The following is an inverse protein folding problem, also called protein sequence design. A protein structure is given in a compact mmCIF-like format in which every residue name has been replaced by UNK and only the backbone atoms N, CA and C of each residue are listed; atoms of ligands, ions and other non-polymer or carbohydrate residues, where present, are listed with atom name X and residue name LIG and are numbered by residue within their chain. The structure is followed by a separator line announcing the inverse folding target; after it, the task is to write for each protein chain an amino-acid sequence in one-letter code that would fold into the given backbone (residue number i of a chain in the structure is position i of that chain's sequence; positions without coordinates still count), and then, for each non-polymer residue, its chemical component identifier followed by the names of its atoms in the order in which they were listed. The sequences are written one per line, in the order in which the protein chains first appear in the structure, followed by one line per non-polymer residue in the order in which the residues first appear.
data_IF_676086158422
#
_entry.id   IF_676086158422
#
_cell.length_a   1.000
_cell.length_b   1.000
_cell.length_c   1.000
_cell.angle_alpha   90.00
_cell.angle_beta   90.00
_cell.angle_gamma   90.00
#
_symmetry.space_group_name_H-M   'P 1'
#
loop_
_entity.id
_entity.type
_entity.pdbx_description
1 polymer ?
#
# COMPACT_ATOMS: atom_id res chain seq x y z
N UNK A 1 -12.75 21.19 3.05
CA UNK A 1 -11.87 21.34 4.40
C UNK A 1 -10.89 21.93 3.58
N UNK A 2 -9.97 22.98 3.80
CA UNK A 2 -8.79 22.89 3.23
C UNK A 2 -7.56 22.45 3.87
N UNK A 3 -6.69 21.61 3.31
CA UNK A 3 -6.11 21.35 3.95
C UNK A 3 -5.28 21.41 4.67
N UNK A 4 -4.92 23.14 4.78
CA UNK A 4 -3.89 23.71 6.28
C UNK A 4 -5.23 23.68 7.29
N UNK A 5 -6.54 23.47 7.57
CA UNK A 5 -7.69 22.96 8.64
C UNK A 5 -7.33 21.78 8.85
N UNK A 6 -7.77 20.46 7.83
CA UNK A 6 -7.09 19.47 8.44
C UNK A 6 -6.17 18.91 8.83
N UNK A 7 -4.88 19.54 8.38
CA UNK A 7 -3.23 19.55 9.18
C UNK A 7 -3.68 19.82 10.66
N UNK A 8 -4.37 21.04 11.09
CA UNK A 8 -4.42 21.76 11.88
C UNK A 8 -5.46 20.63 13.15
N UNK A 9 -6.58 19.83 12.08
CA UNK A 9 -7.11 18.84 13.13
C UNK A 9 -6.75 17.91 13.03
N UNK A 10 -5.71 17.24 12.31
CA UNK A 10 -4.76 16.46 12.69
C UNK A 10 -3.86 16.39 13.67
N UNK A 11 -3.83 17.52 14.23
CA UNK A 11 -2.73 17.87 15.24
C UNK A 11 -3.19 17.83 16.50
N UNK A 12 -4.80 18.23 16.36
CA UNK A 12 -5.67 18.22 17.77
C UNK A 12 -5.92 16.40 18.25
N UNK A 13 -6.10 15.73 17.01
CA UNK A 13 -6.73 14.60 17.42
C UNK A 13 -5.14 13.38 17.74
N UNK A 14 -4.40 13.95 17.24
CA UNK A 14 -2.60 13.76 18.27
C UNK A 14 -2.86 13.80 20.04
N UNK A 15 -2.82 15.15 20.02
CA UNK A 15 -3.17 15.76 20.98
C UNK A 15 -4.24 15.28 22.38
N UNK A 16 -4.75 14.78 21.55
CA UNK A 16 -5.89 13.58 21.96
C UNK A 16 -5.50 12.15 22.52
N UNK A 17 -5.56 11.32 21.65
CA UNK A 17 -4.51 10.70 21.52
C UNK A 17 -3.60 10.13 22.75
N UNK A 18 -2.55 11.49 23.07
CA UNK A 18 -1.54 11.25 23.98
C UNK A 18 -1.85 11.53 24.80
N UNK A 19 -2.81 11.74 25.28
CA UNK A 19 -3.72 12.43 26.60
C UNK A 19 -4.44 10.90 26.87
N UNK A 20 -5.42 10.60 25.93
CA UNK A 20 -5.78 8.79 26.00
C UNK A 20 -4.94 7.68 26.80
N UNK A 21 -3.57 7.43 25.67
CA UNK A 21 -2.66 6.70 25.73
C UNK A 21 -2.36 7.10 26.92
N UNK A 22 -1.52 7.83 27.88
CA UNK A 22 -1.47 8.06 29.25
C UNK A 22 -2.37 7.78 30.22
N UNK A 23 -3.61 8.39 30.51
CA UNK A 23 -4.78 7.67 31.19
C UNK A 23 -4.71 6.26 31.00
N UNK A 24 -4.82 6.00 30.12
CA UNK A 24 -4.79 4.42 29.36
C UNK A 24 -3.90 3.88 30.85
N UNK A 25 -2.31 3.72 30.59
CA UNK A 25 -1.26 3.36 30.90
C UNK A 25 -1.31 3.21 32.43
N UNK A 26 -1.64 4.82 32.53
CA UNK A 26 -2.16 4.85 34.19
C UNK A 26 -3.37 3.71 35.06
N UNK A 27 -4.28 3.28 34.50
CA UNK A 27 -5.46 2.66 34.58
C UNK A 27 -4.83 1.10 34.53
N UNK A 28 -4.10 0.52 33.57
CA UNK A 28 -4.09 -1.18 33.45
C UNK A 28 -2.44 -0.66 33.11
N UNK A 29 -2.02 -2.26 33.81
CA UNK A 29 -0.96 -2.61 34.00
C UNK A 29 -0.76 -3.82 32.28
N UNK A 30 -1.22 -4.29 31.39
CA UNK A 30 -1.29 -4.55 30.34
C UNK A 30 -1.84 -3.58 29.76
N UNK A 31 -1.26 -3.20 28.69
CA UNK A 31 -1.57 -3.29 27.30
C UNK A 31 -1.53 -3.66 25.79
N UNK A 32 -2.54 -4.12 25.22
CA UNK A 32 -2.57 -5.06 24.10
C UNK A 32 -2.76 -4.19 23.03
N UNK A 33 -2.80 -2.68 22.98
CA UNK A 33 -2.86 -1.82 21.73
C UNK A 33 -1.82 -1.72 22.07
N UNK A 34 -0.80 -1.23 20.38
CA UNK A 34 0.14 0.14 20.33
C UNK A 34 -0.07 1.24 20.55
N UNK A 35 0.83 2.35 21.44
CA UNK A 35 0.70 3.59 21.59
C UNK A 35 0.44 3.96 19.87
N UNK A 36 0.84 3.57 18.85
CA UNK A 36 0.55 4.24 17.75
C UNK A 36 -0.71 4.22 17.53
N UNK A 37 -1.33 3.16 17.52
CA UNK A 37 -2.91 3.22 16.96
C UNK A 37 -3.75 3.66 18.15
N UNK A 38 -3.47 4.20 19.09
CA UNK A 38 -3.90 5.24 19.99
C UNK A 38 -3.83 6.57 19.54
N UNK A 39 -2.48 6.46 19.69
CA UNK A 39 -2.10 8.28 19.73
C UNK A 39 -2.67 8.55 18.03
N UNK A 40 -1.98 7.91 17.10
CA UNK A 40 -2.21 8.64 15.58
C UNK A 40 -3.30 7.74 14.97
N UNK A 41 -3.72 6.85 15.00
CA UNK A 41 -4.71 6.17 13.75
C UNK A 41 -5.81 7.30 13.19
N UNK A 42 -6.69 7.99 13.92
CA UNK A 42 -7.81 9.20 13.81
C UNK A 42 -6.68 9.78 12.84
N UNK A 43 -5.65 10.61 13.05
CA UNK A 43 -5.09 11.33 12.31
C UNK A 43 -4.67 11.17 11.39
N UNK A 44 -3.97 9.81 11.22
CA UNK A 44 -3.84 9.12 9.93
C UNK A 44 -4.56 8.81 9.04
N UNK A 45 -5.84 8.77 9.92
CA UNK A 45 -7.26 8.52 8.68
C UNK A 45 -7.27 9.64 8.26
N UNK A 46 -7.70 10.70 8.84
CA UNK A 46 -8.22 12.04 8.44
C UNK A 46 -7.05 12.28 7.20
N UNK A 47 -5.80 12.36 7.29
CA UNK A 47 -4.55 13.13 6.65
C UNK A 47 -5.07 11.66 5.25
N UNK A 48 -5.21 10.72 5.39
CA UNK A 48 -4.99 9.99 4.17
C UNK A 48 -6.28 9.91 3.37
N UNK A 49 -7.69 10.54 3.78
CA UNK A 49 -8.80 10.83 3.22
C UNK A 49 -8.66 12.05 2.04
N UNK A 50 -7.44 12.48 2.98
CA UNK A 50 -7.51 14.54 1.93
C UNK A 50 -6.32 13.48 1.26
N UNK A 51 -5.18 12.82 0.73
CA UNK A 51 -4.26 12.33 -0.13
C UNK A 51 -4.40 12.32 -0.94
N UNK A 52 -3.86 13.22 -1.98
CA UNK A 52 -3.66 13.26 -3.29
C UNK A 52 -2.58 13.70 -4.22
N UNK A 53 -2.63 14.08 -5.25
CA UNK A 53 -0.90 14.70 -5.94
C UNK A 53 -0.95 16.26 -5.31
N UNK A 54 -2.44 17.26 -5.37
CA UNK A 54 -2.23 18.63 -5.19
C UNK A 54 -1.77 18.40 -3.32
N UNK A 55 -2.23 17.53 -2.33
CA UNK A 55 -1.41 17.50 -0.93
C UNK A 55 -0.75 16.78 -0.38
N UNK A 56 0.13 16.44 -1.35
CA UNK A 56 1.13 15.21 -1.21
C UNK A 56 1.87 15.59 -0.45
N UNK A 57 3.00 16.91 -0.92
CA UNK A 57 3.97 17.32 -0.33
C UNK A 57 3.50 18.11 1.04
N UNK A 58 2.70 18.37 1.41
CA UNK A 58 2.24 18.76 2.68
C UNK A 58 1.84 17.41 3.83
N UNK A 59 1.19 17.18 3.26
CA UNK A 59 1.00 15.64 4.23
C UNK A 59 1.88 15.29 4.18
N UNK A 60 2.90 14.32 3.50
CA UNK A 60 4.01 14.00 3.71
C UNK A 60 5.08 14.68 4.85
N UNK A 61 5.16 16.02 4.69
CA UNK A 61 5.70 16.87 5.79
C UNK A 61 5.41 16.40 7.01
N UNK A 62 3.79 16.62 6.94
CA UNK A 62 2.91 16.49 8.70
C UNK A 62 3.55 14.97 9.33
N UNK A 63 3.59 14.11 8.25
CA UNK A 63 4.11 12.66 8.80
C UNK A 63 5.52 13.00 9.28
N UNK A 64 6.57 12.72 8.35
CA UNK A 64 7.50 13.19 9.02
C UNK A 64 7.68 14.46 10.28
N UNK A 65 6.89 15.02 10.27
CA UNK A 65 7.63 15.64 11.74
C UNK A 65 6.36 15.58 13.07
N UNK A 66 5.65 15.17 12.44
CA UNK A 66 3.85 14.76 13.91
C UNK A 66 4.15 13.09 13.80
N UNK A 67 3.85 12.18 12.94
CA UNK A 67 4.18 10.82 13.09
C UNK A 67 4.86 9.68 13.38
N UNK A 68 5.33 9.16 14.29
CA UNK A 68 6.86 8.71 13.89
C UNK A 68 6.84 7.55 13.11
N UNK A 69 8.10 7.37 12.46
CA UNK A 69 8.51 6.47 11.93
C UNK A 69 7.70 4.91 12.44
N UNK A 70 7.34 4.34 11.55
CA UNK A 70 7.13 2.64 12.76
C UNK A 70 7.84 1.88 13.13
N UNK A 71 9.31 1.77 12.02
CA UNK A 71 10.20 1.42 12.03
C UNK A 71 10.81 1.22 13.14
N UNK A 72 10.67 1.73 14.22
CA UNK A 72 11.54 2.29 15.25
C UNK A 72 10.71 0.92 16.57
N UNK A 73 9.85 1.52 15.87
CA UNK A 73 8.76 -0.42 17.06
C UNK A 73 9.24 -1.65 17.11
N UNK A 74 9.87 -2.06 18.02
CA UNK A 74 10.02 -3.47 17.80
C UNK A 74 9.44 -4.34 16.64
N UNK A 75 7.90 -4.02 16.27
CA UNK A 75 7.47 -5.16 15.49
C UNK A 75 7.45 -4.70 14.57
N UNK A 76 7.51 -3.85 13.40
CA UNK A 76 8.45 -3.06 12.58
C UNK A 76 10.17 -3.25 11.97
N UNK A 77 10.27 -3.03 12.94
CA UNK A 77 11.77 -3.93 12.48
C UNK A 77 12.30 -4.72 11.28
N UNK A 78 11.13 -6.02 11.39
CA UNK A 78 11.77 -6.77 10.22
C UNK A 78 11.09 -5.68 8.73
N UNK A 79 10.24 -4.96 9.25
CA UNK A 79 9.80 -4.71 7.30
C UNK A 79 10.90 -3.61 6.98
N UNK A 80 11.82 -2.76 7.70
CA UNK A 80 13.19 -2.15 7.55
C UNK A 80 13.97 -3.23 6.77
N UNK A 81 14.50 -4.67 7.73
CA UNK A 81 15.40 -5.41 7.27
C UNK A 81 14.67 -5.98 5.37
N UNK A 82 13.39 -5.95 5.68
CA UNK A 82 12.72 -6.63 4.57
C UNK A 82 13.21 -5.20 3.09
N UNK A 83 12.73 -4.29 3.55
CA UNK A 83 13.04 -2.99 2.36
C UNK A 83 14.42 -3.64 2.14
N UNK A 84 15.49 -3.09 2.58
CA UNK A 84 16.98 -3.79 2.48
C UNK A 84 17.03 -4.76 1.65
N UNK A 85 16.15 -6.05 1.96
CA UNK A 85 16.30 -6.76 1.26
C UNK A 85 15.68 -7.18 -0.27
N UNK A 86 14.81 -6.09 -0.41
CA UNK A 86 14.32 -5.89 -1.90
C UNK A 86 15.56 -5.25 -2.22
N UNK A 87 16.48 -4.43 -2.00
CA UNK A 87 17.39 -4.07 -2.64
C UNK A 87 18.30 -4.68 -2.50
N UNK A 88 18.45 -6.16 -2.14
CA UNK A 88 19.77 -6.56 -1.92
C UNK A 88 20.01 -7.40 -3.72
N UNK A 89 20.84 -7.59 -3.96
CA UNK A 89 22.01 -8.19 -5.09
C UNK A 89 21.63 -9.42 -5.35
N UNK A 90 21.08 -10.31 -4.16
CA UNK A 90 20.53 -11.57 -3.67
C UNK A 90 18.76 -11.42 -4.41
N UNK A 91 19.15 -12.77 -5.24
CA UNK A 91 18.08 -12.82 -5.82
C UNK A 91 16.78 -13.86 -5.26
N UNK A 92 17.34 -14.57 -4.48
CA UNK A 92 16.33 -15.61 -3.04
C UNK A 92 16.31 -14.19 -1.80
N UNK A 93 16.75 -13.77 -1.10
CA UNK A 93 16.54 -12.56 -0.45
C UNK A 93 15.72 -11.43 -1.04
N UNK A 94 15.31 -11.05 -2.44
CA UNK A 94 14.41 -10.30 -2.82
C UNK A 94 12.95 -10.61 -3.02
N UNK A 95 13.54 -12.24 -3.51
CA UNK A 95 12.30 -12.72 -3.14
C UNK A 95 11.45 -13.56 -2.06
N UNK A 96 11.96 -12.86 -0.99
CA UNK A 96 11.49 -13.60 0.37
C UNK A 96 11.15 -11.98 0.71
N UNK A 97 11.78 -11.46 0.82
CA UNK A 97 11.20 -9.96 1.09
C UNK A 97 10.03 -9.68 0.25
N UNK A 98 9.86 -9.72 -1.21
CA UNK A 98 8.92 -9.49 -1.50
C UNK A 98 7.38 -10.15 -1.23
N UNK A 99 7.63 -11.44 -0.92
CA UNK A 99 6.55 -12.37 -0.23
C UNK A 99 6.23 -12.14 1.38
N UNK A 100 7.38 -11.20 2.00
CA UNK A 100 6.30 -10.73 2.89
C UNK A 100 6.11 -9.58 3.23
N UNK A 101 6.17 -8.67 2.36
CA UNK A 101 5.17 -7.40 1.86
C UNK A 101 3.59 -7.96 1.08
N UNK A 102 4.06 -8.54 0.51
CA UNK A 102 2.43 -9.32 -0.09
C UNK A 102 1.70 -10.05 1.44
N UNK A 103 2.34 -10.72 1.66
CA UNK A 103 2.10 -11.37 2.54
C UNK A 103 0.81 -10.48 3.82
N UNK A 104 2.04 -9.68 4.24
CA UNK A 104 1.48 -7.91 5.04
C UNK A 104 0.21 -7.53 4.27
N UNK A 105 0.19 -7.15 3.48
CA UNK A 105 -0.91 -6.33 2.53
C UNK A 105 -1.83 -7.36 2.14
N UNK A 106 -1.94 -8.74 2.46
CA UNK A 106 -3.21 -10.02 2.32
C UNK A 106 -3.52 -9.76 3.67
N UNK A 107 -3.28 -10.05 4.72
CA UNK A 107 -3.52 -10.37 6.29
C UNK A 107 -4.92 -9.34 6.62
N UNK A 108 -6.26 -10.05 7.40
CA UNK A 108 -6.99 -9.78 7.19
C UNK A 108 -7.50 -9.55 8.80
N UNK A 109 -6.37 -10.32 9.92
CA UNK A 109 -6.96 -10.72 10.72
C UNK A 109 -5.78 -10.04 12.24
N UNK A 110 -4.97 -8.51 11.68
CA UNK A 110 -4.20 -8.10 12.64
C UNK A 110 -3.84 -6.55 12.10
N UNK A 111 -4.93 -5.42 12.25
CA UNK A 111 -4.67 -3.88 12.13
C UNK A 111 -3.15 -4.12 12.16
N UNK A 112 -2.64 -4.46 13.39
CA UNK A 112 -1.29 -4.32 14.30
C UNK A 112 0.03 -4.13 12.87
N UNK A 113 -0.38 -6.00 12.17
CA UNK A 113 0.88 -5.65 11.71
C UNK A 113 0.99 -5.20 10.11
N UNK A 114 0.23 -4.76 9.79
CA UNK A 114 -0.24 -4.07 8.54
C UNK A 114 0.17 -2.77 8.20
N UNK A 115 0.31 -1.88 9.47
CA UNK A 115 -0.36 -0.79 9.69
C UNK A 115 1.02 -0.01 8.70
N UNK A 116 2.05 -0.46 8.68
CA UNK A 116 3.02 0.13 7.72
C UNK A 116 2.40 0.26 6.67
N UNK A 117 1.09 0.21 5.87
CA UNK A 117 0.48 0.51 4.60
C UNK A 117 -0.38 1.98 5.27
N UNK A 118 -0.55 2.23 5.94
CA UNK A 118 -1.26 3.64 6.15
C UNK A 118 0.06 4.39 6.21
N UNK A 119 0.93 4.46 5.70
CA UNK A 119 2.21 5.52 5.49
C UNK A 119 2.11 5.13 3.83
N UNK A 120 1.90 6.62 3.68
CA UNK A 120 1.91 6.97 1.65
C UNK A 120 4.04 6.46 1.32
N UNK A 121 4.74 6.82 2.37
CA UNK A 121 5.71 6.57 1.80
C UNK A 121 6.65 5.01 1.64
N UNK A 122 5.85 3.99 2.29
CA UNK A 122 5.70 2.39 2.10
C UNK A 122 5.23 2.17 0.67
N UNK A 123 3.93 2.95 -0.23
CA UNK A 123 3.62 2.45 -1.62
C UNK A 123 4.95 3.33 -2.36
N UNK A 124 5.37 4.34 -1.93
CA UNK A 124 6.88 5.09 -2.77
C UNK A 124 7.81 4.16 -2.85
N UNK A 125 7.94 3.43 -1.35
CA UNK A 125 9.53 2.45 -1.52
C UNK A 125 9.38 1.21 -2.17
N UNK A 126 7.74 0.59 -2.17
CA UNK A 126 7.76 -0.43 -3.31
C UNK A 126 7.33 -0.31 -4.77
N UNK A 127 6.66 1.19 -5.37
CA UNK A 127 6.75 1.54 -6.32
C UNK A 127 8.43 1.75 -6.91
N UNK A 128 8.97 2.15 -5.96
CA UNK A 128 9.95 2.79 -6.66
C UNK A 128 10.84 1.52 -6.82
N UNK A 129 10.56 0.20 -5.87
CA UNK A 129 11.34 -1.20 -6.19
C UNK A 129 11.04 -1.71 -7.58
N UNK A 130 9.54 -1.69 -7.89
CA UNK A 130 9.10 -2.32 -9.09
C UNK A 130 9.23 -1.81 -10.03
N UNK A 131 9.32 -0.12 -9.97
CA UNK A 131 9.71 0.65 -11.45
C UNK A 131 11.21 -0.17 -11.86
N UNK A 132 11.84 -0.49 -10.93
CA UNK A 132 13.78 -1.11 -11.51
C UNK A 132 13.73 -2.50 -11.63
N UNK A 133 12.55 -3.24 -10.82
CA UNK A 133 13.08 -4.83 -10.89
C UNK A 133 12.75 -5.83 -12.21
N UNK A 134 13.11 -6.60 -12.56
CA UNK A 134 13.05 -7.43 -13.75
C UNK A 134 12.73 -8.45 -13.39
N UNK A 135 13.27 -9.38 -12.55
CA UNK A 135 12.28 -10.55 -12.07
C UNK A 135 11.30 -11.06 -11.93
N UNK A 136 10.33 -11.39 -12.74
CA UNK A 136 8.81 -11.60 -12.87
C UNK A 136 8.08 -12.31 -11.11
N UNK A 137 8.86 -12.88 -10.79
CA UNK A 137 8.33 -13.67 -9.31
C UNK A 137 8.16 -12.61 -8.22
N UNK A 138 9.23 -11.41 -8.26
CA UNK A 138 9.29 -10.20 -7.17
C UNK A 138 8.57 -9.01 -7.80
N UNK A 139 8.23 -9.02 -8.89
CA UNK A 139 7.29 -8.39 -9.23
C UNK A 139 5.50 -8.26 -9.03
N UNK A 140 5.67 -9.84 -9.70
CA UNK A 140 4.23 -10.41 -9.32
C UNK A 140 4.04 -10.35 -7.94
N UNK A 141 4.78 -10.39 -6.95
CA UNK A 141 4.62 -10.19 -4.92
C UNK A 141 4.49 -9.19 -5.00
N UNK A 142 5.26 -7.60 -5.59
CA UNK A 142 4.58 -6.49 -5.46
C UNK A 142 3.74 -6.08 -5.75
N UNK A 143 3.26 -6.38 -7.13
CA UNK A 143 1.96 -6.38 -7.31
C UNK A 143 0.83 -6.07 -6.80
N UNK A 144 1.04 -7.58 -6.10
CA UNK A 144 -0.36 -8.42 -5.05
C UNK A 144 0.06 -7.17 -3.78
N UNK A 145 1.04 -6.84 -3.53
CA UNK A 145 1.31 -5.87 -2.32
C UNK A 145 0.74 -4.40 -2.14
N UNK A 146 1.16 -4.02 -3.59
CA UNK A 146 0.11 -3.07 -3.74
C UNK A 146 -1.29 -2.64 -4.05
N UNK A 147 -1.82 -3.83 -4.79
CA UNK A 147 -3.08 -3.38 -5.23
C UNK A 147 -4.09 -3.92 -3.37
N UNK A 148 -3.13 -4.91 -2.75
CA UNK A 148 -3.73 -5.50 -1.82
C UNK A 148 -3.73 -4.62 -0.89
N UNK A 149 -2.80 -3.80 -0.74
CA UNK A 149 -2.83 -2.17 0.59
C UNK A 149 -3.64 -1.09 -0.37
N UNK A 150 -3.98 -1.31 -1.28
CA UNK A 150 -4.86 0.25 -2.19
C UNK A 150 -6.02 -0.24 -1.86
N UNK A 151 -6.53 -1.42 -2.10
CA UNK A 151 -8.10 -1.55 -1.32
C UNK A 151 -8.54 -1.66 0.06
N UNK A 152 -7.34 -1.88 1.39
CA UNK A 152 -7.39 -2.24 2.38
C UNK A 152 -7.12 -1.24 2.98
N UNK A 153 -6.05 -0.08 3.08
CA UNK A 153 -5.46 0.79 3.70
C UNK A 153 -5.91 2.18 3.64
N UNK A 154 -5.26 2.34 1.92
CA UNK A 154 -5.64 3.97 1.76
C UNK A 154 -5.15 3.66 0.05
N UNK A 155 -6.39 4.43 -0.74
CA UNK A 155 -6.29 4.48 -2.24
C UNK A 155 -4.77 5.46 -2.72
N UNK A 156 -3.94 4.78 -2.52
CA UNK A 156 -2.61 5.62 -3.41
C UNK A 156 -2.96 5.95 -4.75
N UNK A 157 -2.95 7.26 -5.15
CA UNK A 157 -3.46 7.68 -6.67
C UNK A 157 -2.06 7.03 -7.44
N UNK A 158 -1.34 6.44 -7.18
CA UNK A 158 -0.06 6.56 -7.95
C UNK A 158 -0.26 4.63 -8.34
N UNK A 159 -0.88 4.39 -7.92
CA UNK A 159 -1.03 2.99 -7.60
C UNK A 159 -1.40 2.24 -9.46
N UNK A 160 -2.52 2.77 -9.92
CA UNK A 160 -2.90 2.65 -10.86
C UNK A 160 -1.78 2.67 -11.83
N UNK A 161 -1.30 4.08 -12.20
CA UNK A 161 -0.21 4.33 -13.06
C UNK A 161 1.11 3.52 -13.13
N UNK A 162 1.50 2.98 -11.90
CA UNK A 162 2.70 2.31 -11.52
C UNK A 162 2.29 0.77 -12.04
N UNK A 163 1.34 0.41 -11.66
CA UNK A 163 1.03 -0.97 -12.53
C UNK A 163 0.53 -1.07 -14.06
N UNK A 164 0.29 -0.15 -14.35
CA UNK A 164 -0.11 -0.34 -15.98
C UNK A 164 0.81 -0.79 -16.75
N UNK A 165 1.91 0.09 -16.85
CA UNK A 165 2.77 -0.71 -18.03
C UNK A 165 3.13 -1.89 -17.85
N UNK A 166 2.37 -2.72 -16.68
CA UNK A 166 2.51 -4.51 -16.60
C UNK A 166 1.13 -5.25 -16.91
N UNK A 167 -0.08 -4.84 -17.82
CA UNK A 167 -0.55 -5.14 -18.27
C UNK A 167 -0.14 -5.53 -19.97
N UNK A 168 1.47 -4.94 -20.33
CA UNK A 168 1.80 -5.58 -21.39
C UNK A 168 2.82 -6.70 -21.54
N UNK A 169 2.99 -6.44 -19.82
CA UNK A 169 4.22 -7.73 -19.65
C UNK A 169 4.25 -9.06 -20.53
N UNK A 170 4.86 -9.71 -21.03
CA UNK A 170 5.50 -10.65 -21.99
C UNK A 170 5.09 -12.20 -21.09
N UNK A 171 4.93 -12.31 -19.81
CA UNK A 171 4.53 -13.49 -19.22
C UNK A 171 3.02 -13.08 -18.58
N UNK A 172 2.24 -13.99 -18.71
CA UNK A 172 0.80 -14.31 -18.78
C UNK A 172 0.74 -14.14 -17.06
N UNK A 173 1.62 -13.95 -15.88
CA UNK A 173 1.09 -14.80 -14.45
C UNK A 173 1.50 -13.04 -14.03
N UNK A 174 2.12 -12.16 -14.37
CA UNK A 174 2.41 -10.68 -14.16
C UNK A 174 1.17 -9.62 -14.53
N UNK A 175 0.69 -10.15 -16.63
CA UNK A 175 -0.47 -9.63 -16.85
C UNK A 175 -1.72 -9.54 -15.81
N UNK A 176 -1.71 -11.43 -15.53
CA UNK A 176 -2.84 -11.86 -14.91
C UNK A 176 -3.20 -10.65 -13.75
N UNK A 177 -1.76 -10.68 -12.44
CA UNK A 177 -2.19 -10.05 -11.59
C UNK A 177 -2.34 -8.53 -11.51
N UNK A 178 -1.55 -8.43 -12.37
CA UNK A 178 -1.88 -6.91 -12.51
C UNK A 178 -3.17 -6.59 -13.20
N UNK A 179 -3.94 -7.00 -14.10
CA UNK A 179 -5.49 -7.06 -13.74
C UNK A 179 -6.72 -7.30 -13.08
N UNK A 180 -6.24 -8.44 -12.57
CA UNK A 180 -6.90 -8.63 -10.75
C UNK A 180 -6.81 -7.54 -9.83
N UNK A 181 -5.74 -7.28 -9.87
CA UNK A 181 -5.39 -6.36 -8.55
C UNK A 181 -5.22 -4.55 -9.10
N UNK A 182 -5.97 -3.91 -9.96
CA UNK A 182 -5.96 -2.86 -10.67
C UNK A 182 -7.61 -3.11 -11.36
N UNK A 183 -8.35 -4.25 -11.00
CA UNK A 183 -9.90 -4.09 -10.93
C UNK A 183 -10.82 -3.30 -10.54
N UNK A 184 -10.82 -2.76 -8.85
CA UNK A 184 -11.59 -1.85 -8.32
C UNK A 184 -10.73 -0.49 -8.56
N UNK A 185 -9.88 -0.26 -8.92
CA UNK A 185 -9.63 0.88 -9.08
C UNK A 185 -9.82 1.83 -10.51
N UNK A 186 -10.47 2.86 -10.04
CA UNK A 186 -11.15 3.70 -10.82
C UNK A 186 -10.40 4.51 -11.80
N UNK A 187 -9.86 4.10 -13.32
CA UNK A 187 -9.61 4.69 -14.05
C UNK A 187 -10.08 4.35 -15.30
N UNK A 188 -10.34 6.16 -16.44
CA UNK A 188 -11.14 6.25 -17.68
C UNK A 188 -10.70 5.37 -18.78
N UNK A 189 -9.29 5.19 -18.48
CA UNK A 189 -8.28 4.36 -19.58
C UNK A 189 -8.19 2.61 -19.71
N UNK A 190 -8.35 2.26 -18.36
CA UNK A 190 -8.52 0.89 -18.15
C UNK A 190 -9.29 -0.12 -18.89
N UNK A 191 -10.59 0.50 -19.06
CA UNK A 191 -11.45 -0.24 -20.09
C UNK A 191 -11.29 -0.23 -21.20
N UNK A 192 -10.52 0.66 -22.23
CA UNK A 192 -9.95 0.65 -23.12
C UNK A 192 -8.88 -0.67 -23.43
N UNK A 193 -7.96 -0.05 -21.88
CA UNK A 193 -6.71 -1.20 -22.16
C UNK A 193 -7.12 -2.24 -21.95
N UNK A 194 -7.83 -2.87 -21.41
CA UNK A 194 -8.66 -3.80 -21.24
C UNK A 194 -9.40 -4.81 -22.26
N UNK A 195 -10.04 -3.89 -23.49
CA UNK A 195 -10.68 -4.49 -24.77
C UNK A 195 -9.04 -4.50 -25.34
N UNK A 196 -8.23 -3.48 -25.61
CA UNK A 196 -7.12 -4.21 -26.15
C UNK A 196 -6.69 -4.83 -26.44
N UNK A 197 -5.90 -5.46 -25.05
CA UNK A 197 -5.84 -6.98 -24.39
C UNK A 197 -6.61 -8.03 -24.67
N UNK A 198 -8.01 -7.71 -24.95
CA UNK A 198 -8.92 -9.18 -25.40
C UNK A 198 -8.85 -9.44 -27.01
N UNK A 199 -8.59 -8.31 -27.76
CA UNK A 199 -8.51 -8.44 -28.93
C UNK A 199 -7.00 -8.93 -29.31
N UNK A 200 -6.11 -9.31 -28.34
CA UNK A 200 -4.77 -9.73 -28.53
C UNK A 200 -5.00 -11.35 -28.04
N UNK A 201 -4.05 -12.07 -28.73
CA UNK A 201 -3.62 -13.36 -28.65
C UNK A 201 -3.33 -13.37 -26.98
N UNK A 202 -3.87 -13.35 -25.77
CA UNK A 202 -3.93 -13.96 -24.52
C UNK A 202 -3.78 -15.65 -24.53
N UNK A 203 -3.24 -16.03 -22.59
CA UNK A 203 -3.43 -17.19 -22.35
C UNK A 203 -4.58 -17.35 -21.36
N UNK A 204 -5.17 -18.88 -21.69
CA UNK A 204 -6.46 -18.64 -21.41
C UNK A 204 -7.30 -17.75 -20.11
N UNK A 205 -6.03 -18.11 -19.43
CA UNK A 205 -6.33 -17.53 -17.81
C UNK A 205 -6.49 -16.19 -17.45
N UNK A 206 -5.94 -15.54 -18.67
CA UNK A 206 -5.88 -13.93 -18.65
C UNK A 206 -7.18 -13.56 -19.97
N UNK A 207 -7.56 -14.07 -20.78
CA UNK A 207 -8.71 -14.43 -21.53
C UNK A 207 -9.99 -14.24 -20.46
N UNK A 208 -10.23 -15.38 -19.94
CA UNK A 208 -10.83 -15.81 -19.06
C UNK A 208 -11.61 -14.23 -18.07
N UNK A 209 -10.15 -14.00 -17.23
CA UNK A 209 -10.14 -12.55 -16.28
C UNK A 209 -11.03 -11.55 -17.17
N UNK A 210 -10.61 -11.33 -18.14
CA UNK A 210 -10.95 -10.27 -19.27
C UNK A 210 -12.16 -10.12 -19.27
N UNK A 211 -12.77 -11.96 -19.81
CA UNK A 211 -14.42 -11.96 -20.09
C UNK A 211 -15.25 -11.40 -19.21
N UNK A 212 -14.62 -11.75 -17.34
CA UNK A 212 -15.00 -11.22 -16.60
C UNK A 212 -15.36 -10.43 -16.04
N UNK A 213 -14.12 -9.06 -16.34
CA UNK A 213 -14.02 -7.73 -15.97
C UNK A 213 -14.70 -6.72 -17.48
N UNK A 214 -14.77 -7.45 -18.71
CA UNK A 214 -15.83 -6.69 -19.64
C UNK A 214 -17.14 -7.23 -19.73
N UNK A 215 -17.63 -8.04 -18.83
CA UNK A 215 -19.20 -8.63 -19.24
C UNK A 215 -19.49 -8.89 -20.39
N UNK A 216 -18.55 -9.94 -21.04
CA UNK A 216 -18.39 -10.28 -21.88
C UNK A 216 -19.14 -12.15 -21.59
N UNK A 217 -20.22 -12.47 -22.68
CA UNK A 217 -20.63 -13.53 -22.37
C UNK A 217 -20.30 -14.87 -23.69
#
# INVERSE_FOLDING_TARGET
MEIDEVLVEAKKLIQIGEKEFLEKKQRTKYYRDSEYHIVYSKAVKLLLEVYNEKNELKINRFFEKHIPELFDNADCKESTVQFENLKSKDLELRIKASKYFRGKALQETSGYRAILFERPSTFEKLISILETEKNDKVIINLIIALGGAYDRYFNYFRVYESLSPFFHHKKSDVKYYTILWTSNIENDKKRETLNALYNEKQSKKVTKLLEEYLEIE
#
